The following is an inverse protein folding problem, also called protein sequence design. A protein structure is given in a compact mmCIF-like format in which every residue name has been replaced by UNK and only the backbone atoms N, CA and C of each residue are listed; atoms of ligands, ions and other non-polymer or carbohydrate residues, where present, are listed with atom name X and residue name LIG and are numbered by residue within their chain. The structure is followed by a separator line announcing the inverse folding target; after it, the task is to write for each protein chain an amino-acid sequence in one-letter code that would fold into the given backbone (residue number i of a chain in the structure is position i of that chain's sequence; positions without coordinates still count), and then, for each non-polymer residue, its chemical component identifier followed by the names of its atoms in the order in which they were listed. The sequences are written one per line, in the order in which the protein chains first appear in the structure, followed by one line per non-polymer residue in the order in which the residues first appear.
data_IF_662942040422
#
_entry.id   IF_662942040422
#
_cell.length_a   1.000
_cell.length_b   1.000
_cell.length_c   1.000
_cell.angle_alpha   90.00
_cell.angle_beta   90.00
_cell.angle_gamma   90.00
#
_symmetry.space_group_name_H-M   'P 1'
#
loop_
_entity.id
_entity.type
_entity.pdbx_description
1 polymer ?
#
# COMPACT_ATOMS: atom_id res chain seq x y z
N UNK A 1 -20.75 -5.28 -3.51
CA UNK A 1 -20.03 -4.99 -4.85
C UNK A 1 -18.68 -5.91 -5.44
N UNK A 2 -17.89 -5.41 -4.79
CA UNK A 2 -16.00 -5.66 -5.06
C UNK A 2 -16.22 -7.07 -4.66
N UNK A 3 -16.50 -7.08 -3.78
CA UNK A 3 -15.90 -8.77 -3.18
C UNK A 3 -17.15 -9.88 -4.02
N UNK A 4 -17.87 -9.26 -4.72
CA UNK A 4 -19.01 -10.04 -5.66
C UNK A 4 -18.34 -9.99 -6.78
N UNK A 5 -17.67 -9.04 -6.98
CA UNK A 5 -17.02 -9.14 -8.54
C UNK A 5 -16.06 -10.05 -8.61
N UNK A 6 -14.79 -10.30 -7.17
CA UNK A 6 -13.70 -10.89 -7.04
C UNK A 6 -14.04 -12.25 -7.26
N UNK A 7 -15.60 -12.58 -6.40
CA UNK A 7 -15.99 -14.17 -6.09
C UNK A 7 -16.24 -14.54 -7.91
N UNK A 8 -16.99 -13.54 -8.20
CA UNK A 8 -17.49 -13.79 -9.83
C UNK A 8 -16.35 -13.93 -10.68
N UNK A 9 -15.01 -14.02 -10.63
CA UNK A 9 -14.12 -13.55 -11.20
C UNK A 9 -13.32 -14.65 -10.73
N UNK A 10 -12.99 -15.15 -9.82
CA UNK A 10 -12.57 -16.65 -9.27
C UNK A 10 -12.16 -17.55 -9.95
N UNK A 11 -13.46 -18.19 -10.68
CA UNK A 11 -13.31 -19.11 -11.11
C UNK A 11 -12.62 -19.25 -12.31
N UNK A 12 -12.85 -17.79 -13.23
CA UNK A 12 -12.19 -17.67 -14.82
C UNK A 12 -10.65 -18.11 -14.35
N UNK A 13 -10.44 -16.65 -13.59
CA UNK A 13 -8.63 -16.71 -13.10
C UNK A 13 -8.11 -18.28 -12.66
N UNK A 14 -9.05 -19.46 -11.61
CA UNK A 14 -8.53 -20.79 -11.65
C UNK A 14 -8.28 -20.98 -13.07
N UNK A 15 -9.06 -21.15 -13.84
CA UNK A 15 -9.10 -21.81 -15.17
C UNK A 15 -7.85 -21.38 -15.84
N UNK A 16 -7.37 -20.29 -15.71
CA UNK A 16 -6.41 -20.00 -16.79
C UNK A 16 -5.19 -19.96 -15.88
N UNK A 17 -5.22 -19.59 -14.61
CA UNK A 17 -4.14 -19.83 -13.10
C UNK A 17 -4.74 -21.00 -12.62
N UNK A 18 -4.07 -21.84 -12.78
CA UNK A 18 -4.21 -23.11 -11.72
C UNK A 18 -3.93 -23.25 -10.65
N UNK A 19 -2.89 -22.08 -10.71
CA UNK A 19 -1.63 -22.31 -9.01
C UNK A 19 -2.89 -20.97 -8.19
N UNK A 20 -3.50 -20.18 -8.15
CA UNK A 20 -4.47 -19.26 -7.78
C UNK A 20 -5.35 -20.60 -6.87
N UNK A 21 -5.07 -19.84 -5.94
CA UNK A 21 -6.56 -20.47 -4.42
C UNK A 21 -7.37 -19.49 -4.53
N UNK A 22 -6.88 -18.24 -4.01
CA UNK A 22 -7.93 -17.50 -3.76
C UNK A 22 -7.20 -16.47 -4.16
N UNK A 23 -7.87 -15.10 -4.55
CA UNK A 23 -7.68 -13.73 -4.76
C UNK A 23 -8.89 -12.61 -4.07
N UNK A 24 -8.01 -11.49 -3.52
CA UNK A 24 -8.82 -10.38 -2.63
C UNK A 24 -8.44 -9.52 -3.27
N UNK A 25 -9.68 -8.31 -3.89
CA UNK A 25 -9.38 -7.22 -4.00
C UNK A 25 -10.53 -5.96 -2.63
N UNK A 26 -9.64 -5.56 -1.94
CA UNK A 26 -9.82 -4.68 -1.14
C UNK A 26 -11.07 -3.72 -1.63
N UNK A 27 -12.06 -3.27 -1.02
CA UNK A 27 -12.96 -2.45 -1.73
C UNK A 27 -12.09 -0.84 -1.63
N UNK A 28 -11.75 -0.90 -0.26
CA UNK A 28 -11.20 0.57 -0.01
C UNK A 28 -10.09 0.76 -1.24
N UNK A 29 -9.23 -0.09 -1.42
CA UNK A 29 -8.06 0.07 -2.63
C UNK A 29 -8.34 0.70 -3.75
N UNK A 30 -9.81 0.62 -3.99
CA UNK A 30 -10.44 0.80 -5.27
C UNK A 30 -10.12 0.23 -6.40
N UNK A 31 -9.90 -1.31 -5.82
CA UNK A 31 -9.93 -2.60 -6.59
C UNK A 31 -8.53 -3.00 -7.24
N UNK A 32 -8.01 -1.86 -8.24
CA UNK A 32 -6.71 -2.07 -8.98
C UNK A 32 -5.42 -1.65 -8.07
N UNK A 33 -5.87 -0.77 -7.25
CA UNK A 33 -4.48 -0.32 -5.89
C UNK A 33 -3.87 -1.98 -5.29
N UNK A 34 -4.32 -2.69 -5.24
CA UNK A 34 -4.19 -3.79 -4.43
C UNK A 34 -4.89 -5.49 -4.73
N UNK A 35 -4.06 -6.33 -4.60
CA UNK A 35 -4.70 -7.34 -4.92
C UNK A 35 -3.98 -8.52 -3.70
N UNK A 36 -4.33 -9.64 -3.09
CA UNK A 36 -4.04 -10.31 -2.18
C UNK A 36 -4.38 -11.65 -2.66
N UNK A 37 -3.61 -12.47 -3.05
CA UNK A 37 -3.74 -13.78 -4.00
C UNK A 37 -2.44 -15.11 -3.29
N UNK A 38 -3.81 -15.91 -3.00
CA UNK A 38 -3.07 -17.11 -1.90
C UNK A 38 -3.03 -18.24 -3.34
N UNK A 39 -1.68 -18.65 -2.91
CA UNK A 39 -1.25 -19.06 -4.37
C UNK A 39 -0.72 -20.60 -3.63
N UNK A 40 -1.13 -21.74 -4.78
CA UNK A 40 0.03 -23.01 -4.20
C UNK A 40 1.65 -22.72 -4.15
N UNK A 41 2.09 -23.50 -3.03
CA UNK A 41 3.19 -23.57 -2.91
C UNK A 41 4.11 -25.20 -2.92
N UNK A 42 4.48 -25.34 -4.25
CA UNK A 42 4.57 -26.46 -4.38
C UNK A 42 6.31 -26.36 -5.33
N UNK A 43 7.09 -25.35 -5.70
CA UNK A 43 7.99 -25.50 -5.83
C UNK A 43 8.79 -24.03 -5.60
N UNK A 44 9.79 -24.00 -5.91
CA UNK A 44 10.84 -22.43 -5.06
C UNK A 44 9.73 -21.32 -6.02
N UNK A 45 9.20 -20.32 -5.85
CA UNK A 45 8.72 -19.16 -6.16
C UNK A 45 7.87 -19.11 -6.95
N UNK A 46 7.15 -20.22 -6.98
CA UNK A 46 5.54 -20.49 -7.32
C UNK A 46 4.76 -19.23 -6.95
N UNK A 47 4.68 -18.67 -5.93
CA UNK A 47 3.80 -17.62 -5.33
C UNK A 47 4.17 -16.13 -6.39
N UNK A 48 5.73 -16.14 -6.67
CA UNK A 48 6.00 -14.78 -7.60
C UNK A 48 5.68 -15.31 -9.08
N UNK A 49 5.50 -16.27 -9.54
CA UNK A 49 5.26 -16.75 -10.97
C UNK A 49 4.01 -16.80 -11.27
N UNK A 50 2.86 -16.98 -9.79
CA UNK A 50 1.36 -17.12 -9.75
C UNK A 50 1.06 -15.23 -9.99
N UNK A 51 1.77 -14.81 -9.40
CA UNK A 51 1.79 -12.96 -9.31
C UNK A 51 1.99 -11.99 -10.65
N UNK A 52 3.14 -12.64 -10.76
CA UNK A 52 3.45 -12.37 -12.44
C UNK A 52 2.66 -12.67 -13.60
N UNK A 53 2.25 -14.11 -13.34
CA UNK A 53 1.21 -14.77 -14.74
C UNK A 53 -0.09 -13.45 -14.07
N UNK A 54 -0.75 -12.87 -12.71
CA UNK A 54 -2.12 -12.26 -12.83
C UNK A 54 -1.71 -10.70 -12.97
N UNK A 55 -0.35 -10.20 -13.20
CA UNK A 55 0.20 -8.76 -13.76
C UNK A 55 0.01 -8.69 -15.35
N UNK A 56 -0.48 -9.77 -15.84
CA UNK A 56 -0.21 -10.08 -17.54
C UNK A 56 -1.63 -10.33 -17.78
N UNK A 57 -2.61 -10.50 -17.21
CA UNK A 57 -3.49 -11.47 -17.30
C UNK A 57 -5.08 -10.49 -17.23
N UNK A 58 -5.80 -10.36 -18.43
CA UNK A 58 -7.18 -9.88 -18.87
C UNK A 58 -7.54 -8.25 -17.68
N UNK A 59 -8.34 -8.38 -16.55
CA UNK A 59 -8.41 -7.01 -15.71
C UNK A 59 -7.34 -6.87 -14.77
N UNK A 60 -6.92 -8.08 -13.99
CA UNK A 60 -5.61 -8.33 -13.60
C UNK A 60 -4.14 -7.41 -14.04
N UNK A 61 -3.89 -6.99 -15.27
CA UNK A 61 -3.52 -6.51 -15.82
C UNK A 61 -3.28 -4.62 -15.17
N UNK A 62 -4.60 -4.58 -15.06
CA UNK A 62 -4.67 -2.82 -14.25
C UNK A 62 -4.13 -3.02 -12.34
N UNK A 63 -4.20 -3.79 -12.56
CA UNK A 63 -3.13 -3.82 -10.46
C UNK A 63 -2.18 -3.13 -10.53
N UNK A 64 -1.95 -2.49 -9.78
CA UNK A 64 -0.97 -1.48 -8.90
C UNK A 64 0.34 -2.13 -8.08
N UNK A 65 -0.56 -2.75 -6.96
CA UNK A 65 0.60 -3.79 -6.14
C UNK A 65 -0.62 -5.03 -5.87
N UNK A 66 0.37 -5.99 -6.41
CA UNK A 66 -0.40 -7.79 -5.26
C UNK A 66 1.05 -8.44 -4.50
N UNK A 67 0.23 -8.83 -3.74
CA UNK A 67 0.18 -9.75 -2.58
C UNK A 67 0.75 -11.31 -3.00
N UNK A 68 1.61 -11.98 -3.05
CA UNK A 68 1.37 -13.73 -2.91
C UNK A 68 1.49 -13.87 -1.70
N UNK A 69 0.53 -14.65 -1.08
CA UNK A 69 0.24 -15.36 0.03
C UNK A 69 0.51 -16.87 -0.09
N UNK A 70 0.56 -17.64 1.19
CA UNK A 70 0.45 -18.96 1.21
C UNK A 70 -0.69 -19.72 0.75
N UNK A 71 -0.88 -20.90 0.35
CA UNK A 71 -2.34 -21.41 0.00
C UNK A 71 -3.61 -21.50 1.47
N UNK A 72 -3.10 -21.36 2.56
CA UNK A 72 -3.54 -21.50 3.78
C UNK A 72 -4.25 -20.31 4.05
N UNK A 73 -3.45 -18.97 3.72
CA UNK A 73 -3.69 -17.63 4.39
C UNK A 73 -5.24 -17.91 3.90
N UNK A 74 -6.00 -16.84 5.06
CA UNK A 74 -7.27 -15.83 4.52
C UNK A 74 -6.66 -14.73 3.62
N UNK A 75 -6.91 -14.63 2.75
CA UNK A 75 -7.13 -13.85 1.72
C UNK A 75 -7.44 -12.16 2.24
N UNK A 76 -9.00 -12.07 2.69
CA UNK A 76 -9.62 -10.63 3.38
C UNK A 76 -9.08 -11.07 5.35
N UNK A 77 -8.43 -11.46 5.61
CA UNK A 77 -7.71 -11.27 7.15
C UNK A 77 -6.13 -10.28 6.68
N UNK A 78 -6.51 -9.13 7.01
CA UNK A 78 -5.31 -7.85 6.99
C UNK A 78 -4.31 -8.24 8.07
N UNK A 79 -4.74 -8.68 9.37
CA UNK A 79 -3.70 -8.73 10.28
C UNK A 79 -2.79 -10.09 10.15
N UNK A 80 -3.16 -10.72 9.61
CA UNK A 80 -2.44 -12.41 9.08
C UNK A 80 -1.81 -11.75 7.67
N UNK A 81 -1.97 -10.85 6.68
CA UNK A 81 -1.47 -10.07 5.60
C UNK A 81 -0.20 -9.80 6.53
N UNK A 82 -0.50 -8.51 7.31
CA UNK A 82 1.18 -8.20 8.13
C UNK A 82 1.80 -9.18 8.74
N UNK A 83 1.48 -10.31 9.18
CA UNK A 83 1.81 -10.91 9.79
C UNK A 83 2.95 -11.59 8.69
N UNK A 84 2.30 -11.68 7.35
CA UNK A 84 3.36 -12.86 6.37
C UNK A 84 4.13 -11.66 6.19
N UNK A 85 4.11 -10.41 5.66
CA UNK A 85 4.77 -9.37 5.54
C UNK A 85 5.94 -8.92 6.44
N UNK A 86 5.68 -8.96 7.28
CA UNK A 86 6.43 -8.88 8.56
C UNK A 86 7.36 -10.20 9.00
N UNK A 87 7.22 -11.77 8.80
CA UNK A 87 7.53 -13.04 8.93
C UNK A 87 8.68 -13.24 7.76
N UNK A 88 8.52 -13.02 6.76
CA UNK A 88 8.63 -13.65 5.81
C UNK A 88 9.34 -12.82 4.42
N UNK A 89 8.77 -11.79 4.64
CA UNK A 89 9.41 -10.46 3.50
C UNK A 89 10.80 -10.16 3.50
N UNK A 90 11.62 -10.36 2.96
CA UNK A 90 12.55 -9.43 2.77
C UNK A 90 12.75 -8.42 1.78
N UNK A 91 12.80 -7.13 1.87
CA UNK A 91 12.36 -6.34 0.86
C UNK A 91 13.52 -6.28 -0.38
N UNK A 92 15.04 -6.93 -0.14
CA UNK A 92 15.77 -6.97 -0.85
C UNK A 92 15.99 -7.73 -2.26
N UNK A 93 14.91 -8.98 -1.96
CA UNK A 93 14.48 -10.23 -2.52
C UNK A 93 13.44 -10.40 -2.66
N UNK A 94 12.25 -10.12 -1.90
CA UNK A 94 10.67 -10.66 -2.03
C UNK A 94 10.26 -9.88 -2.90
N UNK A 95 10.59 -7.90 -2.64
CA UNK A 95 10.02 -7.16 -4.07
C UNK A 95 10.68 -6.81 -4.94
N UNK A 96 9.29 -6.75 -5.96
CA UNK A 96 9.75 -6.83 -7.80
C UNK A 96 8.73 -5.83 -7.98
N UNK A 97 9.84 -4.87 -8.43
CA UNK A 97 8.67 -3.70 -9.23
C UNK A 97 9.42 -3.52 -10.42
N UNK A 98 7.99 -3.24 -11.36
CA UNK A 98 8.00 -3.78 -12.89
C UNK A 98 7.39 -2.36 -13.44
N UNK A 99 8.75 -1.43 -13.61
CA UNK A 99 8.72 -0.41 -14.45
C UNK A 99 7.30 0.16 -15.68
N UNK A 100 6.87 1.11 -15.85
CA UNK A 100 6.10 1.52 -16.89
C UNK A 100 5.55 0.62 -17.54
N UNK A 101 4.55 0.38 -16.28
CA UNK A 101 2.94 -1.05 -17.02
C UNK A 101 1.99 -0.29 -17.43
N UNK A 102 1.00 -1.16 -18.20
CA UNK A 102 -0.70 -0.52 -17.96
C UNK A 102 -1.13 0.02 -16.48
N UNK A 103 -1.97 0.81 -16.76
CA UNK A 103 -2.70 1.78 -15.54
C UNK A 103 -4.41 1.60 -15.50
N UNK A 104 -4.65 1.21 -14.67
CA UNK A 104 -6.11 1.62 -14.86
C UNK A 104 -6.47 3.33 -15.04
N UNK A 105 -7.49 3.36 -15.37
CA UNK A 105 -7.62 5.22 -16.56
C UNK A 105 -7.87 5.70 -14.83
N UNK A 106 -8.94 4.60 -13.50
CA UNK A 106 -9.14 5.37 -12.48
C UNK A 106 -8.04 5.90 -11.16
N UNK A 107 -6.47 4.83 -11.74
CA UNK A 107 -5.06 5.35 -10.36
C UNK A 107 -4.61 6.47 -11.06
N UNK A 108 -5.31 7.75 -9.98
CA UNK A 108 -4.85 9.21 -10.40
C UNK A 108 -3.84 9.29 -9.82
N UNK A 109 -3.25 8.92 -8.77
CA UNK A 109 -1.38 8.78 -8.14
C UNK A 109 -0.68 8.61 -9.25
N UNK A 110 -1.20 7.83 -10.20
CA UNK A 110 -0.48 7.81 -11.46
C UNK A 110 0.25 8.79 -12.10
N UNK A 111 2.17 8.84 -11.98
CA UNK A 111 2.51 10.13 -12.93
C UNK A 111 1.92 10.42 -14.28
N UNK A 112 1.36 9.33 -14.98
CA UNK A 112 1.28 9.45 -16.65
C UNK A 112 -0.50 8.67 -16.44
N UNK A 113 -1.04 9.32 -17.77
CA UNK A 113 -2.55 8.31 -17.52
C UNK A 113 -2.12 7.32 -18.27
N UNK A 114 -2.81 5.97 -18.01
CA UNK A 114 -2.75 4.74 -17.82
C UNK A 114 -1.35 3.92 -18.19
N UNK A 115 -0.53 4.83 -17.30
CA UNK A 115 0.74 4.26 -17.12
C UNK A 115 1.39 4.28 -15.78
N UNK A 116 1.49 3.14 -15.21
CA UNK A 116 2.46 3.21 -13.64
C UNK A 116 3.50 2.29 -13.26
N UNK A 117 4.44 2.42 -12.27
CA UNK A 117 5.11 0.78 -12.02
C UNK A 117 4.02 0.31 -11.18
N UNK A 118 4.56 -1.32 -11.27
CA UNK A 118 3.96 -2.03 -10.76
C UNK A 118 4.53 -2.88 -9.40
N UNK A 119 4.51 -2.47 -8.16
CA UNK A 119 5.01 -3.88 -7.16
C UNK A 119 4.23 -5.33 -7.12
N UNK A 120 4.99 -5.97 -7.04
CA UNK A 120 4.59 -7.68 -6.47
C UNK A 120 5.53 -7.35 -5.08
N UNK A 121 4.90 -8.46 -4.19
CA UNK A 121 5.82 -8.96 -3.18
C UNK A 121 5.32 -10.73 -2.76
N UNK A 122 5.94 -11.13 -3.14
CA UNK A 122 6.14 -12.21 -2.32
C UNK A 122 6.45 -12.83 -0.58
N UNK A 123 5.39 -13.17 -0.41
CA UNK A 123 5.26 -13.12 1.31
C UNK A 123 4.75 -14.88 1.46
N UNK A 124 5.08 -15.76 0.10
CA UNK A 124 5.14 -17.09 0.44
C UNK A 124 6.12 -17.65 1.41
N UNK A 125 6.19 -18.95 2.26
CA UNK A 125 6.93 -19.40 2.59
C UNK A 125 8.07 -19.63 1.63
N UNK A 126 9.07 -19.81 1.76
CA UNK A 126 9.83 -20.64 0.95
C UNK A 126 10.04 -22.16 1.34
N UNK A 127 10.46 -22.92 0.29
CA UNK A 127 10.74 -24.33 0.20
C UNK A 127 11.71 -25.01 -0.08
N UNK A 128 12.13 -26.37 0.66
CA UNK A 128 12.90 -26.99 -0.14
C UNK A 128 13.68 -27.02 -1.52
N UNK A 129 14.63 -25.95 -1.84
CA UNK A 129 15.22 -25.99 -2.94
C UNK A 129 14.99 -23.99 -3.55
N UNK A 130 14.51 -23.39 -2.37
CA UNK A 130 14.68 -21.76 -2.52
C UNK A 130 16.01 -21.50 -2.09
N UNK A 131 16.69 -20.69 -2.57
CA UNK A 131 17.61 -19.38 -1.61
C UNK A 131 17.20 -19.14 -0.09
N UNK A 132 15.51 -18.26 -0.20
CA UNK A 132 15.51 -18.32 1.11
C UNK A 132 15.08 -19.62 1.91
N UNK A 133 15.08 -20.74 1.68
CA UNK A 133 14.58 -21.57 2.98
C UNK A 133 15.86 -21.77 3.94
N UNK A 134 17.02 -21.09 3.76
CA UNK A 134 18.05 -20.95 4.31
C UNK A 134 18.22 -20.04 5.24
N UNK A 135 17.54 -18.94 4.91
CA UNK A 135 17.66 -17.55 5.58
C UNK A 135 17.26 -17.44 7.18
N UNK A 136 18.03 -17.36 7.70
CA UNK A 136 17.92 -16.90 8.92
C UNK A 136 16.66 -16.56 9.57
N UNK A 137 16.03 -16.58 10.79
CA UNK A 137 14.52 -15.54 11.16
C UNK A 137 15.13 -14.06 10.87
N UNK A 138 14.46 -13.47 10.41
CA UNK A 138 14.10 -11.72 10.18
C UNK A 138 14.03 -11.07 11.81
N UNK A 139 14.61 -10.64 12.10
CA UNK A 139 14.86 -9.89 13.28
C UNK A 139 13.42 -8.23 13.34
N UNK A 140 13.23 -8.42 14.84
CA UNK A 140 12.60 -6.87 14.95
C UNK A 140 12.94 -5.91 15.90
N UNK A 141 12.21 -4.80 15.82
CA UNK A 141 12.38 -3.83 16.24
C UNK A 141 12.33 -4.22 18.05
N UNK A 142 12.77 -3.29 18.74
CA UNK A 142 12.53 -2.97 19.70
C UNK A 142 11.01 -2.41 19.95
N UNK A 143 10.20 -2.28 21.25
CA UNK A 143 8.93 -1.33 21.93
C UNK A 143 9.30 0.27 21.52
N UNK A 144 10.53 0.56 22.18
CA UNK A 144 10.99 1.63 22.71
C UNK A 144 10.77 2.44 20.65
N UNK A 145 10.80 2.16 19.82
CA UNK A 145 11.13 2.48 18.70
C UNK A 145 9.64 3.35 17.78
N UNK A 146 8.61 3.17 18.94
CA UNK A 146 7.29 3.85 18.74
C UNK A 146 7.41 5.00 19.25
N UNK A 147 7.74 5.30 20.39
CA UNK A 147 8.29 6.28 21.10
C UNK A 147 9.30 6.92 20.82
N UNK A 148 10.06 6.34 20.49
CA UNK A 148 11.28 7.32 20.16
C UNK A 148 11.28 8.13 18.86
N UNK A 149 10.58 7.78 17.71
CA UNK A 149 9.70 7.86 16.64
C UNK A 149 8.51 8.83 16.93
N UNK A 150 7.97 8.74 17.63
CA UNK A 150 6.90 10.28 18.00
C UNK A 150 7.74 11.39 18.44
N UNK A 151 8.74 11.25 18.98
CA UNK A 151 9.58 12.53 19.44
C UNK A 151 10.08 13.09 18.35
N UNK A 152 10.18 12.81 17.52
CA UNK A 152 10.72 13.63 15.74
C UNK A 152 9.90 14.28 15.46
N UNK A 153 10.03 15.47 15.22
CA UNK A 153 9.45 16.79 14.90
C UNK A 153 8.44 16.65 13.25
N UNK A 154 7.85 17.08 13.16
CA UNK A 154 6.75 16.61 12.29
C UNK A 154 6.13 15.30 12.87
N UNK A 155 6.32 14.19 13.16
CA UNK A 155 5.17 13.24 13.35
C UNK A 155 4.09 13.58 14.66
N UNK A 156 3.10 13.22 14.18
CA UNK A 156 1.97 13.60 14.95
C UNK A 156 1.55 12.23 15.75
N UNK A 157 1.62 11.00 15.23
CA UNK A 157 1.70 9.77 15.97
C UNK A 157 2.13 9.08 15.27
N UNK A 158 2.99 7.93 15.86
CA UNK A 158 3.34 6.81 15.99
C UNK A 158 3.55 5.43 15.67
N UNK A 159 2.62 4.18 14.95
CA UNK A 159 2.26 3.09 15.73
C UNK A 159 3.42 2.12 15.33
N UNK A 160 3.68 0.71 16.21
CA UNK A 160 4.42 -0.24 15.20
C UNK A 160 3.39 -1.00 14.97
N UNK A 161 2.81 -1.50 13.48
CA UNK A 161 1.86 -2.37 13.37
C UNK A 161 2.87 -4.08 13.71
N UNK A 162 4.01 -3.99 13.59
CA UNK A 162 4.80 -5.41 13.65
C UNK A 162 5.58 -5.12 14.54
N UNK A 163 6.07 -6.27 14.33
CA UNK A 163 7.77 -5.67 15.07
C UNK A 163 9.21 -5.75 13.90
N UNK A 164 8.75 -5.18 12.50
CA UNK A 164 9.35 -4.18 12.03
C UNK A 164 8.99 -3.52 11.26
N UNK A 165 7.31 -3.17 11.48
CA UNK A 165 6.14 -2.51 10.47
C UNK A 165 6.36 -1.14 11.47
N UNK A 166 6.65 0.01 11.30
CA UNK A 166 6.16 1.45 12.16
C UNK A 166 5.49 2.26 11.12
N UNK A 167 4.11 2.72 11.31
CA UNK A 167 3.44 3.85 10.80
C UNK A 167 3.44 5.03 11.61
N UNK A 168 4.02 6.24 10.73
CA UNK A 168 3.53 7.53 11.41
C UNK A 168 2.67 8.29 10.70
N UNK A 169 1.68 9.24 11.08
CA UNK A 169 1.05 10.36 10.80
C UNK A 169 1.81 11.60 10.84
N UNK A 170 2.03 12.20 9.64
CA UNK A 170 2.48 13.68 10.02
C UNK A 170 1.73 14.93 9.80
N UNK A 171 1.97 15.89 10.23
CA UNK A 171 1.13 17.33 9.99
C UNK A 171 2.24 18.29 8.59
N UNK A 172 2.50 17.07 8.00
CA UNK A 172 3.05 18.44 6.43
C UNK A 172 2.10 18.49 5.67
N UNK A 173 2.36 20.57 5.72
CA UNK A 173 1.59 21.20 4.74
C UNK A 173 1.58 20.09 3.75
N UNK A 174 0.89 19.66 3.10
CA UNK A 174 0.94 19.75 1.71
C UNK A 174 -0.03 19.10 0.67
N UNK A 175 -0.57 18.27 0.41
CA UNK A 175 -2.12 17.96 -0.40
C UNK A 175 -3.05 18.85 -0.09
N UNK A 176 -3.67 19.18 -1.32
CA UNK A 176 -5.02 19.36 -1.02
C UNK A 176 -6.23 18.93 -0.09
N UNK A 177 -6.53 19.44 1.23
CA UNK A 177 -8.06 18.83 1.29
C UNK A 177 -8.77 17.92 0.51
N UNK A 178 -9.21 16.62 1.01
CA UNK A 178 -10.13 16.00 -0.23
C UNK A 178 -10.99 16.46 -0.61
N UNK A 179 -12.03 17.94 0.39
CA UNK A 179 -12.42 19.06 -0.27
C UNK A 179 -12.55 19.65 -1.56
N UNK A 180 -11.26 20.13 -1.44
CA UNK A 180 -10.58 21.25 -2.65
C UNK A 180 -10.07 20.45 -4.03
N UNK A 181 -10.54 21.06 -4.93
CA UNK A 181 -10.08 20.85 -6.08
C UNK A 181 -9.08 21.80 -6.36
N UNK A 182 -7.56 21.15 -6.88
CA UNK A 182 -6.33 21.84 -6.89
C UNK A 182 -6.26 22.20 -8.43
N UNK A 183 -6.80 23.22 -8.69
CA UNK A 183 -6.28 23.49 -9.91
C UNK A 183 -5.24 24.42 -10.58
N UNK A 184 -4.26 24.81 -9.58
CA UNK A 184 -3.14 24.86 -9.60
C UNK A 184 -2.14 24.18 -9.47
N UNK A 185 -0.29 23.85 -10.09
CA UNK A 185 0.38 23.32 -9.86
C UNK A 185 1.60 23.92 -9.13
N UNK A 186 2.07 23.35 -7.58
CA UNK A 186 3.10 23.88 -6.60
C UNK A 186 4.41 23.44 -7.30
N UNK A 187 5.41 23.14 -7.56
CA UNK A 187 6.31 23.20 -7.86
C UNK A 187 7.44 23.41 -6.37
N UNK A 188 7.12 24.31 -5.73
CA UNK A 188 7.70 24.26 -4.47
C UNK A 188 7.35 23.65 -3.13
N UNK A 189 5.64 23.59 -3.39
CA UNK A 189 5.58 22.85 -2.28
C UNK A 189 5.28 21.84 -2.35
N UNK A 190 5.84 21.48 -3.42
CA UNK A 190 6.03 19.23 -3.60
C UNK A 190 7.11 19.28 -3.43
N UNK A 191 8.21 20.26 -4.10
CA UNK A 191 9.49 19.95 -3.60
C UNK A 191 9.74 20.30 -1.74
N UNK A 192 8.96 21.02 -1.12
CA UNK A 192 9.27 21.18 0.55
C UNK A 192 8.56 20.04 0.80
N UNK A 193 7.10 19.29 0.67
CA UNK A 193 6.96 18.15 0.79
C UNK A 193 7.48 16.85 0.85
N UNK A 194 8.38 16.81 -0.12
CA UNK A 194 9.60 15.14 -0.30
C UNK A 194 10.30 15.74 0.11
N UNK A 195 11.12 16.68 0.56
CA UNK A 195 12.27 17.27 0.90
C UNK A 195 12.14 16.87 3.15
N UNK A 196 10.91 16.91 3.30
CA UNK A 196 10.46 16.67 4.98
C UNK A 196 9.98 15.45 5.02
N UNK A 197 9.37 15.02 4.09
CA UNK A 197 9.54 13.22 3.65
C UNK A 197 10.65 12.50 4.06
N UNK A 198 11.44 12.79 3.37
CA UNK A 198 12.96 12.60 2.80
C UNK A 198 13.90 12.73 4.97
N UNK A 199 13.07 13.91 5.36
CA UNK A 199 13.82 14.32 6.25
C UNK A 199 13.44 13.32 7.64
N UNK A 200 12.22 13.05 7.38
CA UNK A 200 11.11 12.43 8.38
C UNK A 200 12.07 10.58 8.78
N UNK A 201 11.88 10.53 7.30
CA UNK A 201 12.28 8.80 7.10
C UNK A 201 13.95 8.64 7.43
N UNK A 202 14.85 9.52 7.01
CA UNK A 202 16.24 9.19 7.71
C UNK A 202 16.46 9.52 8.96
N UNK A 203 15.15 10.67 9.69
CA UNK A 203 15.61 10.72 10.93
C UNK A 203 15.21 9.29 11.76
N UNK A 204 13.94 8.85 11.06
CA UNK A 204 13.39 7.12 11.39
C UNK A 204 14.77 6.05 11.84
N UNK A 205 14.77 5.95 10.19
CA UNK A 205 16.07 5.20 10.26
C UNK A 205 17.14 5.25 10.85
N UNK A 206 17.77 6.10 10.73
CA UNK A 206 18.95 7.02 12.38
C UNK A 206 18.33 6.33 13.37
N UNK A 207 17.25 6.18 14.26
CA UNK A 207 17.25 5.71 15.21
C UNK A 207 17.70 4.64 16.28
N UNK A 208 17.92 4.88 17.58
CA UNK A 208 18.65 3.53 17.67
C UNK A 208 17.31 2.54 17.81
N UNK A 209 17.71 1.08 17.28
CA UNK A 209 17.01 0.53 17.54
C UNK A 209 16.08 0.07 15.93
N UNK A 210 16.29 1.16 15.01
CA UNK A 210 16.02 1.16 14.14
C UNK A 210 16.71 -0.07 12.83
N UNK A 211 17.38 -0.46 12.99
CA UNK A 211 18.22 -1.65 12.16
C UNK A 211 17.40 -2.64 11.65
N UNK A 212 16.25 -2.99 12.50
CA UNK A 212 15.42 -4.09 12.06
C UNK A 212 13.88 -3.53 11.34
N UNK A 213 14.11 -1.80 11.30
CA UNK A 213 12.89 -1.42 10.41
C UNK A 213 12.60 -1.94 8.99
N UNK A 214 12.30 -2.57 8.38
CA UNK A 214 12.04 -2.89 7.00
C UNK A 214 11.07 -2.17 6.90
N UNK A 215 9.53 -1.87 6.97
CA UNK A 215 8.91 -1.48 6.54
C UNK A 215 8.27 0.31 7.46
N UNK A 216 8.03 1.39 6.67
CA UNK A 216 8.05 2.58 7.13
C UNK A 216 7.17 3.07 6.21
N UNK A 217 6.04 3.31 7.16
CA UNK A 217 4.59 4.24 6.05
C UNK A 217 4.63 5.40 6.64
N UNK A 218 4.94 6.12 5.68
CA UNK A 218 4.14 7.80 5.82
C UNK A 218 3.05 8.28 5.72
N UNK A 219 1.90 8.93 6.30
CA UNK A 219 0.91 9.44 5.84
C UNK A 219 0.28 10.44 6.28
N UNK A 220 -0.94 11.28 6.39
CA UNK A 220 -1.35 12.82 7.04
C UNK A 220 -1.96 12.59 8.11
N UNK A 221 -1.86 13.22 8.61
CA UNK A 221 -2.27 13.11 10.19
C UNK A 221 -4.17 13.19 10.53
N UNK A 222 -4.72 13.06 9.37
CA UNK A 222 -6.29 12.57 9.56
C UNK A 222 -6.53 11.31 9.66
N UNK A 223 -5.38 10.81 9.21
CA UNK A 223 -5.56 9.33 9.92
C UNK A 223 -5.36 9.22 11.33
N UNK A 224 -6.44 8.31 12.68
CA UNK A 224 -5.84 8.23 13.61
C UNK A 224 -5.75 7.11 13.91
N UNK A 225 -4.42 6.86 14.33
CA UNK A 225 -3.58 5.52 14.67
C UNK A 225 -4.24 4.93 16.15
N UNK A 226 -4.91 5.52 16.54
CA UNK A 226 -5.28 5.10 18.46
C UNK A 226 -6.13 3.80 18.67
N UNK A 227 -7.15 3.80 17.10
CA UNK A 227 -8.32 2.77 16.94
C UNK A 227 -7.92 2.05 16.07
N UNK A 228 -8.75 0.91 15.87
CA UNK A 228 -8.72 -0.16 14.35
C UNK A 228 -9.62 0.48 13.26
N UNK A 229 -10.00 1.45 13.37
CA UNK A 229 -10.81 1.90 12.10
C UNK A 229 -9.83 2.54 11.29
N UNK A 230 -8.42 2.70 11.69
CA UNK A 230 -7.00 3.35 11.12
C UNK A 230 -7.03 2.04 9.75
N UNK A 231 -7.21 1.25 9.57
CA UNK A 231 -6.93 -0.17 8.82
C UNK A 231 -7.54 0.23 7.77
N UNK A 232 -8.46 0.86 7.54
CA UNK A 232 -9.53 1.17 6.27
C UNK A 232 -9.25 2.49 5.89
N UNK A 233 -9.09 3.11 6.55
CA UNK A 233 -8.59 4.52 6.18
C UNK A 233 -7.28 4.16 5.39
N UNK A 234 -6.11 3.64 6.40
CA UNK A 234 -4.78 3.30 5.68
C UNK A 234 -4.90 3.21 4.62
N UNK A 235 -5.94 1.94 4.52
CA UNK A 235 -5.54 0.85 2.88
C UNK A 235 -6.05 2.10 1.79
N UNK A 236 -6.73 2.56 1.77
CA UNK A 236 -7.34 4.00 1.03
C UNK A 236 -6.38 5.00 0.64
N UNK A 237 -5.77 5.58 1.46
CA UNK A 237 -4.96 6.30 1.59
C UNK A 237 -3.49 5.88 0.66
N UNK A 238 -2.87 4.51 1.34
CA UNK A 238 -2.15 3.72 0.89
C UNK A 238 -2.20 3.95 -0.50
N UNK A 239 -2.95 3.04 -1.08
CA UNK A 239 -3.03 2.43 -2.49
C UNK A 239 -3.77 3.25 -3.53
N UNK A 240 -4.21 4.01 -3.02
CA UNK A 240 -5.04 5.20 -3.92
C UNK A 240 -4.21 6.60 -3.94
N UNK A 241 -3.50 7.33 -3.07
CA UNK A 241 -2.36 8.48 -3.25
C UNK A 241 -1.15 7.54 -4.33
N UNK A 242 -0.64 6.83 -3.71
CA UNK A 242 0.68 6.28 -4.01
C UNK A 242 1.14 5.77 -5.17
N UNK A 243 2.19 6.47 -5.85
CA UNK A 243 2.63 5.78 -6.77
C UNK A 243 3.72 4.56 -6.72
N UNK A 244 4.04 3.71 -7.30
CA UNK A 244 5.01 2.67 -6.93
C UNK A 244 6.71 3.50 -7.16
N UNK A 245 6.81 4.01 -8.46
CA UNK A 245 7.75 4.50 -8.59
C UNK A 245 8.48 5.68 -8.16
N UNK A 246 7.52 6.43 -7.40
CA UNK A 246 7.69 7.93 -7.15
C UNK A 246 7.82 7.67 -5.60
N UNK A 247 7.29 7.26 -4.86
CA UNK A 247 6.46 7.35 -3.17
C UNK A 247 7.32 6.26 -2.66
N UNK A 248 7.95 4.77 -3.45
CA UNK A 248 8.53 3.80 -2.73
C UNK A 248 10.38 4.64 -2.41
N UNK A 249 10.47 4.64 -1.17
CA UNK A 249 11.92 4.93 -0.91
C UNK A 249 12.76 3.74 -0.35
N UNK A 250 13.77 3.38 -0.96
CA UNK A 250 14.83 2.35 -0.58
C UNK A 250 16.36 2.97 -0.13
N UNK A 251 16.57 2.12 1.26
CA UNK A 251 17.89 2.25 2.03
C UNK A 251 18.49 2.06 0.63
N UNK A 252 20.21 2.42 0.65
CA UNK A 252 21.03 2.11 0.26
C UNK A 252 21.35 0.34 -0.44
N UNK A 253 21.02 -0.35 0.56
CA UNK A 253 21.20 -2.17 0.82
C UNK A 253 19.70 -2.54 0.55
N UNK A 254 18.67 -1.80 -0.14
CA UNK A 254 17.19 -2.47 -0.21
C UNK A 254 16.80 -3.59 0.96
N UNK A 255 17.05 -2.68 1.79
CA UNK A 255 16.74 -4.15 3.26
C UNK A 255 15.59 -3.10 4.26
N UNK A 256 15.32 -1.81 3.82
CA UNK A 256 14.13 -1.15 4.32
C UNK A 256 13.32 -0.53 3.28
N UNK A 257 12.40 -0.11 3.28
CA UNK A 257 11.60 0.37 2.28
C UNK A 257 10.36 1.56 3.38
N UNK A 258 10.79 2.82 2.71
CA UNK A 258 9.73 3.89 3.24
C UNK A 258 8.30 4.06 1.69
N UNK A 259 6.73 3.92 2.55
CA UNK A 259 6.31 4.30 1.58
C UNK A 259 6.13 5.14 2.02
N UNK A 260 5.75 6.26 0.91
CA UNK A 260 4.87 7.61 1.35
C UNK A 260 3.53 7.59 0.79
N UNK A 261 2.72 7.55 2.13
CA UNK A 261 0.76 7.94 1.21
C UNK A 261 0.34 9.40 1.65
N UNK A 262 1.45 10.20 1.96
CA UNK A 262 0.87 11.31 2.17
C UNK A 262 -0.10 11.91 0.45
N UNK A 263 -0.76 12.89 0.99
CA UNK A 263 -1.48 13.34 -0.23
C UNK A 263 -1.03 14.43 -1.02
N UNK A 264 -0.05 14.20 -1.80
CA UNK A 264 0.90 14.58 -2.81
C UNK A 264 0.23 15.95 -3.77
N UNK A 265 1.36 16.85 -3.13
CA UNK A 265 1.32 18.46 -4.28
C UNK A 265 1.27 18.55 -5.90
N UNK A 266 0.28 18.77 -6.47
CA UNK A 266 0.09 18.39 -7.89
C UNK A 266 1.79 18.91 -8.25
N UNK A 267 2.13 18.85 -9.08
CA UNK A 267 3.62 19.27 -9.84
C UNK A 267 3.81 18.17 -11.00
N UNK A 268 4.32 19.55 -11.96
CA UNK A 268 5.07 18.98 -13.38
C UNK A 268 6.50 18.79 -13.11
N UNK A 269 7.33 18.95 -12.59
CA UNK A 269 8.67 19.14 -12.34
C UNK A 269 9.26 17.72 -11.62
N UNK A 270 10.36 17.21 -12.29
CA UNK A 270 10.91 16.42 -12.29
C UNK A 270 10.67 15.11 -12.75
N UNK A 271 11.11 13.70 -12.60
CA UNK A 271 11.34 12.58 -13.33
C UNK A 271 9.54 12.11 -13.23
N UNK A 272 8.97 12.30 -12.54
CA UNK A 272 7.51 11.70 -12.30
C UNK A 272 6.33 12.78 -11.37
N UNK A 273 5.95 13.67 -12.52
CA UNK A 273 5.22 14.17 -11.90
C UNK A 273 3.99 14.05 -11.30
N UNK A 274 3.36 15.05 -10.46
CA UNK A 274 2.08 14.30 -9.35
C UNK A 274 0.66 15.08 -10.30
N UNK A 275 -0.03 14.38 -10.79
CA UNK A 275 -1.07 14.80 -11.49
C UNK A 275 -2.18 15.38 -10.40
N UNK A 276 -3.11 16.74 -10.77
CA UNK A 276 -3.92 17.13 -10.54
C UNK A 276 -5.07 16.01 -10.37
N UNK A 277 -5.58 16.01 -8.91
CA UNK A 277 -6.56 15.11 -7.94
C UNK A 277 -7.83 15.51 -8.66
N UNK A 278 -8.78 14.84 -9.06
CA UNK A 278 -9.93 15.62 -8.67
C UNK A 278 -10.79 15.42 -7.34
N UNK A 279 -11.73 16.36 -7.51
CA UNK A 279 -12.16 16.35 -6.30
C UNK A 279 -12.74 15.35 -5.41
N UNK A 280 -12.73 15.32 -4.12
CA UNK A 280 -13.25 14.04 -3.59
C UNK A 280 -14.62 14.00 -3.95
N UNK A 281 -15.74 13.06 -4.35
CA UNK A 281 -16.94 13.33 -4.51
C UNK A 281 -17.59 12.97 -2.96
N UNK A 282 -17.96 13.57 -2.46
CA UNK A 282 -18.90 13.64 -1.03
C UNK A 282 -20.42 14.01 -1.51
N UNK A 283 -20.93 12.89 -0.50
CA UNK A 283 -22.61 12.76 -0.87
C UNK A 283 -22.91 14.51 0.15
N UNK A 284 -23.73 14.70 -0.52
CA UNK A 284 -24.66 15.87 0.01
C UNK A 284 -25.15 15.61 1.53
N UNK A 285 -25.03 16.34 2.70
CA UNK A 285 -25.36 16.27 3.95
C UNK A 285 -26.78 15.79 3.68
N UNK A 286 -27.71 16.72 2.93
CA UNK A 286 -29.78 16.67 3.03
C UNK A 286 -29.82 14.92 2.48
N UNK A 287 -29.18 14.95 1.41
CA UNK A 287 -29.07 13.49 1.02
C UNK A 287 -28.61 12.05 2.24
N UNK A 288 -27.75 12.21 2.58
CA UNK A 288 -27.44 11.24 3.55
C UNK A 288 -28.19 11.76 4.65
N UNK A 289 -28.62 12.43 5.27
CA UNK A 289 -30.23 12.69 6.28
C UNK A 289 -31.30 12.09 5.83
N UNK A 290 -31.33 12.16 4.52
CA UNK A 290 -32.63 11.72 4.03
C UNK A 290 -32.59 10.01 3.92
N UNK A 291 -31.35 9.31 3.39
CA UNK A 291 -31.48 8.42 3.32
C UNK A 291 -31.16 7.66 4.87
N UNK A 292 -30.63 7.79 5.51
CA UNK A 292 -30.43 7.61 7.17
C UNK A 292 -31.93 7.46 7.78
N UNK A 293 -32.76 8.64 7.24
CA UNK A 293 -34.02 8.67 8.11
C UNK A 293 -34.96 7.36 7.34
N UNK A 294 -34.53 7.44 6.10
CA UNK A 294 -35.42 6.33 5.25
C UNK A 294 -35.05 4.88 5.39
N UNK A 295 -33.78 4.72 6.00
CA UNK A 295 -33.28 3.29 6.86
C UNK A 295 -33.53 2.76 8.08
N UNK A 296 -34.03 3.87 8.99
CA UNK A 296 -34.38 3.76 10.33
C UNK A 296 -36.36 3.76 10.20
N UNK A 297 -36.21 4.05 9.25
CA UNK A 297 -38.09 3.80 8.82
C UNK A 297 -38.60 2.07 8.10
N UNK A 298 -37.32 1.81 7.90
CA UNK A 298 -37.33 0.12 7.41
C UNK A 298 -37.43 0.37 6.05
N UNK A 299 -36.74 0.81 5.70
CA UNK A 299 -36.21 0.99 3.98
C UNK A 299 -35.22 0.43 3.57
N UNK A 300 -35.38 -1.51 3.99
CA UNK A 300 -35.13 -2.69 3.16
C UNK A 300 -34.79 -4.05 4.40
#
# INVERSE_FOLDING_TARGET
LGEAIGDAFLPVLKFQHRDVIDLFLPLETGFHNLAIVSSKNRYPRQGRKTALGLLGAGQMMFLKTIVAVNPEHDTKDLDLLLDALDSKVEISEDLVILPGMVADSLAHASPWENIHDKLLIDATSPIEGDPRYLRAPLGGCPDSLEVSASGIDGIVQARMLRSSMLVVTTDIEGGPSPSENVETDDEEGARRQREKICSIRDSIWNLEGASNLRWLFITDSDVDLSDDSWKRVLLWQFFCRFDVGRDLHFDSDRRRVCWDATAPIPSQGGPLPVRRWPGVTLHDPEVLARVDTWLQEGGL
#
